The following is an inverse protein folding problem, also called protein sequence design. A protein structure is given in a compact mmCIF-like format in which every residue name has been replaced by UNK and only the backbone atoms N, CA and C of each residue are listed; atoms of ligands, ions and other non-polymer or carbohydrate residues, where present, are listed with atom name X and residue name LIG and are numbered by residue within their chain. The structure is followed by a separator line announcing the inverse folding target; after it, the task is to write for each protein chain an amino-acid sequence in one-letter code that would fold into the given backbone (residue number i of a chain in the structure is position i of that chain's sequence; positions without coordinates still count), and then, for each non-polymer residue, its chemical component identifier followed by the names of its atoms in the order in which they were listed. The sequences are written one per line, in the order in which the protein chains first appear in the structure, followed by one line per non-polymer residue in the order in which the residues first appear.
data_IF_200289655293
#
_entry.id   IF_200289655293
#
_cell.length_a   1.000
_cell.length_b   1.000
_cell.length_c   1.000
_cell.angle_alpha   90.00
_cell.angle_beta   90.00
_cell.angle_gamma   90.00
#
_symmetry.space_group_name_H-M   'P 1'
#
loop_
_entity.id
_entity.type
_entity.pdbx_description
1 polymer ?
#
# COMPACT_ATOMS: atom_id res chain seq x y z
N UNK A 1 -6.34 21.67 8.04
CA UNK A 1 -6.29 20.62 8.95
C UNK A 1 -6.18 19.27 7.94
N UNK A 2 -5.52 18.36 8.36
CA UNK A 2 -5.44 16.96 8.07
C UNK A 2 -6.72 16.18 8.16
N UNK A 3 -7.07 15.86 6.92
CA UNK A 3 -8.48 14.61 7.23
C UNK A 3 -8.03 13.20 7.38
N UNK A 4 -7.78 12.98 8.48
CA UNK A 4 -7.44 11.67 8.94
C UNK A 4 -8.60 11.40 9.70
N UNK A 5 -8.53 9.54 9.41
CA UNK A 5 -9.99 8.97 10.13
C UNK A 5 -8.99 8.46 11.73
N UNK A 6 -9.92 8.87 12.44
CA UNK A 6 -9.56 8.45 13.79
C UNK A 6 -9.42 6.85 14.10
N UNK A 7 -8.83 6.05 14.55
CA UNK A 7 -8.86 4.76 14.77
C UNK A 7 -9.07 4.54 16.54
N UNK A 8 -10.41 4.31 16.81
CA UNK A 8 -10.25 3.37 18.42
C UNK A 8 -10.05 2.28 18.27
N UNK A 9 -9.48 2.02 19.24
CA UNK A 9 -8.59 0.60 19.60
C UNK A 9 -9.68 -0.51 19.55
N UNK A 10 -10.72 -0.27 19.55
CA UNK A 10 -12.45 -1.05 19.13
C UNK A 10 -12.79 -1.40 17.90
N UNK A 11 -11.47 -0.37 16.80
CA UNK A 11 -12.45 -0.36 15.92
C UNK A 11 -11.39 -1.21 14.60
N UNK A 12 -12.33 -2.06 14.00
CA UNK A 12 -11.12 -2.15 12.65
C UNK A 12 -11.11 -1.39 11.58
N UNK A 13 -9.83 -0.96 11.13
CA UNK A 13 -10.18 -0.34 9.61
C UNK A 13 -9.73 -1.25 8.60
N UNK A 14 -10.58 -1.41 7.58
CA UNK A 14 -10.05 -2.11 6.49
C UNK A 14 -9.19 -1.20 5.78
N UNK A 15 -8.41 -1.36 4.86
CA UNK A 15 -8.06 -0.47 3.29
C UNK A 15 -7.27 -1.75 2.34
N UNK A 16 -8.53 -1.39 1.36
CA UNK A 16 -7.95 -2.39 0.24
C UNK A 16 -6.76 -1.39 -1.10
N UNK A 17 -5.99 -2.15 -1.15
CA UNK A 17 -4.76 -0.95 -2.35
C UNK A 17 -5.04 -1.67 -3.38
N UNK A 18 -4.38 -0.97 -4.57
CA UNK A 18 -3.55 -1.56 -5.54
C UNK A 18 -3.04 -0.35 -6.40
N UNK A 19 -1.90 -0.76 -7.52
CA UNK A 19 -1.30 -0.77 -8.51
C UNK A 19 -1.15 -0.49 -9.35
N UNK A 20 -0.80 0.49 -10.24
CA UNK A 20 -0.77 -0.30 -11.66
C UNK A 20 -0.08 0.89 -12.39
N UNK A 21 0.59 0.50 -13.41
CA UNK A 21 1.67 0.91 -14.75
C UNK A 21 1.85 0.53 -15.71
N UNK A 22 1.59 2.01 -16.62
CA UNK A 22 1.54 1.71 -18.05
C UNK A 22 3.12 1.62 -18.72
N UNK A 23 3.36 0.57 -19.37
CA UNK A 23 4.45 0.48 -19.02
C UNK A 23 5.45 0.07 -17.89
N UNK A 24 6.42 -0.72 -17.88
CA UNK A 24 7.12 -1.00 -16.72
C UNK A 24 8.35 -0.57 -16.93
N UNK A 25 9.48 0.44 -16.78
CA UNK A 25 8.46 1.61 -16.03
C UNK A 25 7.82 2.75 -17.25
N UNK A 26 6.90 3.25 -16.25
CA UNK A 26 6.52 4.00 -16.90
C UNK A 26 5.21 4.85 -16.71
N UNK A 27 4.54 5.54 -16.81
CA UNK A 27 3.35 6.06 -15.77
C UNK A 27 2.58 5.35 -15.49
N UNK A 28 2.19 5.28 -13.54
CA UNK A 28 1.81 4.97 -13.27
C UNK A 28 0.58 5.42 -12.59
N UNK A 29 0.01 4.64 -11.47
CA UNK A 29 -1.24 5.24 -10.42
C UNK A 29 -1.54 4.36 -9.82
N UNK A 30 -1.82 5.01 -8.47
CA UNK A 30 -2.13 3.97 -7.06
C UNK A 30 -3.90 4.65 -6.54
N UNK A 31 -3.96 3.60 -5.88
CA UNK A 31 -5.61 3.63 -5.59
C UNK A 31 -5.86 3.06 -4.11
N UNK A 32 -6.19 3.82 -3.02
CA UNK A 32 -6.46 2.73 -2.04
C UNK A 32 -8.04 2.77 -1.60
N UNK A 33 -8.93 2.39 -0.56
CA UNK A 33 -9.76 2.07 -0.19
C UNK A 33 -9.83 2.12 1.20
N UNK A 34 -10.30 2.77 2.18
CA UNK A 34 -10.48 2.83 3.71
C UNK A 34 -11.64 2.90 4.12
N UNK A 35 -11.64 1.85 4.72
CA UNK A 35 -13.24 1.79 5.30
C UNK A 35 -12.73 1.61 6.88
N UNK A 36 -13.40 3.02 7.62
CA UNK A 36 -13.53 2.86 9.08
C UNK A 36 -15.46 3.00 9.73
N UNK A 37 -15.74 1.58 10.08
CA UNK A 37 -17.19 1.87 10.71
C UNK A 37 -18.17 1.75 9.09
N UNK A 38 -18.97 2.68 9.08
CA UNK A 38 -19.90 3.30 7.92
C UNK A 38 -19.31 3.95 6.93
N UNK A 39 -17.41 4.89 7.23
CA UNK A 39 -17.27 5.67 6.53
C UNK A 39 -16.44 4.87 5.52
N UNK A 40 -16.21 4.81 4.10
CA UNK A 40 -16.00 4.79 2.95
C UNK A 40 -14.88 5.97 2.51
N UNK A 41 -13.77 6.13 2.50
CA UNK A 41 -12.80 7.29 1.52
C UNK A 41 -12.06 6.48 0.93
N UNK A 42 -11.88 7.31 -0.26
CA UNK A 42 -11.17 6.82 -1.50
C UNK A 42 -10.05 7.85 -1.76
N UNK A 43 -8.64 7.49 -2.08
CA UNK A 43 -7.67 8.19 -2.22
C UNK A 43 -6.83 7.61 -3.31
N UNK A 44 -6.53 8.46 -4.34
CA UNK A 44 -5.68 7.80 -5.58
C UNK A 44 -4.02 9.01 -5.88
N UNK A 45 -3.79 8.31 -6.60
CA UNK A 45 -2.22 9.59 -6.87
C UNK A 45 -1.43 9.15 -8.50
N UNK A 46 -0.73 9.54 -8.68
CA UNK A 46 -0.09 8.95 -9.83
C UNK A 46 1.50 9.60 -9.91
N UNK A 47 2.04 9.09 -10.75
CA UNK A 47 3.90 9.26 -10.51
C UNK A 47 3.97 8.90 -12.37
N UNK A 48 5.22 9.72 -12.63
CA UNK A 48 5.70 9.49 -13.80
C UNK A 48 6.71 8.44 -13.81
N UNK A 49 7.44 7.79 -14.58
CA UNK A 49 8.08 7.73 -14.71
C UNK A 49 8.45 6.07 -13.59
N UNK A 50 7.77 5.37 -13.49
CA UNK A 50 7.96 4.52 -12.11
C UNK A 50 7.46 3.26 -12.53
N UNK A 51 7.21 2.31 -11.45
CA UNK A 51 7.29 0.64 -11.86
C UNK A 51 5.60 0.50 -10.82
N UNK A 52 5.37 -0.99 -11.18
CA UNK A 52 4.30 -1.49 -10.82
C UNK A 52 4.34 -1.87 -9.73
N UNK A 53 5.38 -2.16 -9.04
CA UNK A 53 6.04 -2.54 -7.41
C UNK A 53 6.09 -1.45 -6.88
N UNK A 54 6.93 0.36 -7.21
CA UNK A 54 6.65 1.11 -6.74
C UNK A 54 5.10 1.48 -6.31
N UNK A 55 4.19 1.38 -6.95
CA UNK A 55 2.99 2.05 -6.68
C UNK A 55 2.17 0.81 -5.98
N UNK A 56 2.29 -0.29 -6.15
CA UNK A 56 1.67 -1.00 -5.32
C UNK A 56 2.27 -0.42 -3.51
N UNK A 57 3.49 -0.32 -3.24
CA UNK A 57 4.28 -0.18 -1.78
C UNK A 57 3.45 1.32 -1.47
N UNK A 58 3.31 2.26 -2.58
CA UNK A 58 2.69 3.74 -2.02
C UNK A 58 1.50 3.80 -2.00
N UNK A 59 0.41 2.83 -2.53
CA UNK A 59 -0.97 2.85 -2.04
C UNK A 59 -0.38 2.68 -0.94
N UNK A 60 -0.85 1.75 -0.46
CA UNK A 60 -0.74 1.01 1.25
C UNK A 60 0.22 2.33 2.03
N UNK A 61 1.39 3.16 1.37
CA UNK A 61 1.84 3.50 2.57
C UNK A 61 1.18 5.61 2.41
N UNK A 62 0.52 5.26 1.70
CA UNK A 62 -0.13 6.79 1.55
C UNK A 62 -1.96 6.47 2.04
N UNK A 63 -2.51 5.39 2.19
CA UNK A 63 -3.42 4.80 2.64
C UNK A 63 -3.04 5.07 4.69
N UNK A 64 -2.07 4.54 4.61
CA UNK A 64 -1.48 4.15 6.05
C UNK A 64 -1.54 5.79 6.58
N UNK A 65 -1.03 6.63 5.82
CA UNK A 65 -0.58 7.85 5.59
C UNK A 65 -2.00 8.91 6.27
N UNK A 66 -3.33 8.58 5.75
CA UNK A 66 -4.54 8.68 6.16
C UNK A 66 -4.84 8.56 7.47
N UNK A 67 -4.65 7.63 8.06
CA UNK A 67 -5.22 7.10 9.58
C UNK A 67 -4.22 7.52 10.41
N UNK A 68 -4.65 7.52 12.24
CA UNK A 68 -4.77 8.47 13.24
C UNK A 68 -5.29 7.50 14.24
N UNK A 69 -4.50 7.20 15.35
CA UNK A 69 -4.88 6.61 16.53
C UNK A 69 -4.43 5.33 16.85
N UNK A 70 -4.87 4.70 17.71
CA UNK A 70 -4.77 2.84 17.96
C UNK A 70 -5.89 2.22 17.10
N UNK A 71 -5.02 1.11 17.27
CA UNK A 71 -6.36 0.31 16.60
C UNK A 71 -5.80 -1.02 15.95
N UNK A 72 -6.62 -2.10 14.86
CA UNK A 72 -6.31 -2.70 14.20
C UNK A 72 -6.53 -2.50 12.95
N UNK A 73 -5.82 -2.65 11.96
CA UNK A 73 -5.93 -1.97 10.24
C UNK A 73 -5.74 -3.78 9.65
N UNK A 74 -7.00 -3.57 8.74
CA UNK A 74 -6.76 -4.90 7.73
C UNK A 74 -6.17 -4.33 6.46
N UNK A 75 -4.82 -5.04 5.39
CA UNK A 75 -4.59 -4.25 4.05
C UNK A 75 -4.79 -5.66 3.28
N UNK A 76 -5.89 -5.16 2.66
CA UNK A 76 -5.57 -6.09 1.04
C UNK A 76 -5.11 -5.70 0.19
N UNK A 77 -4.47 -6.69 -0.28
CA UNK A 77 -3.48 -6.48 -1.62
C UNK A 77 -3.71 -8.11 -2.62
N UNK A 78 -3.25 -7.34 -3.55
CA UNK A 78 -3.50 -8.22 -4.59
C UNK A 78 -1.73 -8.47 -4.93
N UNK A 79 -1.05 -7.43 -4.18
CA UNK A 79 0.26 -7.75 -4.65
C UNK A 79 1.38 -8.59 -4.07
N UNK A 80 1.87 -9.54 -4.73
CA UNK A 80 2.43 -10.43 -4.11
C UNK A 80 3.97 -10.29 -3.65
N UNK A 81 4.48 -9.05 -4.71
CA UNK A 81 5.49 -8.25 -3.99
C UNK A 81 5.38 -7.75 -2.59
N UNK A 82 4.52 -6.63 -2.43
CA UNK A 82 3.75 -6.35 -0.84
C UNK A 82 4.32 -7.24 0.16
N UNK A 83 3.23 -8.45 -0.02
CA UNK A 83 2.79 -9.49 0.81
C UNK A 83 4.09 -10.15 1.26
N UNK A 84 5.41 -11.12 0.25
CA UNK A 84 6.08 -11.14 0.91
C UNK A 84 7.51 -10.47 1.04
N UNK A 85 7.31 -8.96 0.26
CA UNK A 85 8.41 -8.13 1.26
C UNK A 85 8.27 -7.86 2.72
N UNK A 86 6.78 -7.34 3.24
CA UNK A 86 6.60 -7.48 4.49
C UNK A 86 6.73 -8.85 5.72
N UNK A 87 6.25 -10.06 4.88
CA UNK A 87 5.62 -10.95 5.57
C UNK A 87 7.39 -11.21 5.75
N UNK A 88 8.47 -11.68 4.77
CA UNK A 88 9.51 -12.51 4.61
C UNK A 88 10.57 -11.42 4.10
N UNK A 89 11.09 -11.08 3.74
CA UNK A 89 11.97 -10.70 2.73
C UNK A 89 11.84 -8.92 3.89
N UNK A 90 11.37 -8.16 4.57
CA UNK A 90 11.77 -7.45 5.67
C UNK A 90 12.86 -8.00 6.69
N UNK A 91 12.78 -9.20 7.16
CA UNK A 91 13.51 -9.41 7.87
C UNK A 91 14.92 -9.62 8.19
N UNK A 92 15.43 -10.19 6.94
CA UNK A 92 16.76 -10.56 6.23
C UNK A 92 16.87 -8.67 5.76
N UNK A 93 16.30 -8.17 5.04
CA UNK A 93 16.92 -6.69 4.73
C UNK A 93 17.30 -6.15 5.84
N UNK A 94 16.44 -6.28 7.00
CA UNK A 94 16.71 -5.63 8.05
C UNK A 94 17.83 -5.46 8.82
N UNK A 95 18.40 -7.44 8.97
CA UNK A 95 19.53 -7.72 9.66
C UNK A 95 21.10 -7.57 8.89
N UNK A 96 20.56 -7.14 7.59
CA UNK A 96 21.87 -6.99 6.66
C UNK A 96 21.80 -5.78 6.13
N UNK A 97 21.93 -4.64 6.99
CA UNK A 97 21.73 -3.27 7.10
C UNK A 97 20.43 -2.94 5.34
N UNK A 98 19.71 -3.64 4.80
CA UNK A 98 19.25 -3.16 3.76
C UNK A 98 19.51 -3.14 2.88
N UNK A 99 21.09 -4.42 2.87
CA UNK A 99 21.56 -4.87 1.39
C UNK A 99 21.20 -5.98 0.62
N UNK A 100 21.26 -6.43 -0.46
CA UNK A 100 21.08 -7.83 -0.52
C UNK A 100 22.20 -8.37 -0.49
N UNK A 101 22.23 -10.20 -1.18
CA UNK A 101 23.23 -10.45 -1.41
C UNK A 101 24.76 -10.20 -1.74
N UNK A 102 24.63 -9.26 -2.70
CA UNK A 102 25.29 -8.32 -3.34
C UNK A 102 26.07 -7.34 -3.10
N UNK A 103 25.68 -7.26 -1.70
CA UNK A 103 25.93 -6.09 -1.01
C UNK A 103 25.12 -4.50 -1.53
N UNK A 104 24.23 -4.87 -2.55
CA UNK A 104 23.52 -3.36 -3.17
C UNK A 104 22.38 -2.94 -2.41
N UNK A 105 22.13 -1.93 -2.52
CA UNK A 105 20.98 -1.12 -1.63
C UNK A 105 19.89 -1.75 -2.31
N UNK A 106 19.03 -2.51 -1.43
CA UNK A 106 17.56 -3.22 -1.93
C UNK A 106 16.80 -2.33 -2.89
N UNK A 107 15.99 -2.43 -3.56
CA UNK A 107 15.01 -1.63 -4.19
C UNK A 107 13.49 -1.17 -3.86
N UNK A 108 13.60 -0.03 -4.11
CA UNK A 108 12.29 0.30 -3.12
C UNK A 108 12.52 0.70 -1.48
N UNK A 109 13.89 0.53 -1.18
CA UNK A 109 14.26 0.58 0.21
C UNK A 109 13.36 1.73 0.96
N UNK A 110 13.65 3.00 0.40
CA UNK A 110 12.50 4.32 1.50
C UNK A 110 11.35 3.63 1.14
N UNK A 111 10.96 3.22 0.60
CA UNK A 111 9.37 2.81 0.81
C UNK A 111 9.10 1.59 1.54
N UNK A 112 10.14 0.88 1.85
CA UNK A 112 9.83 -0.32 2.83
C UNK A 112 10.12 0.08 4.01
N UNK A 113 11.65 1.14 3.97
CA UNK A 113 11.58 1.48 5.28
C UNK A 113 10.38 2.29 6.31
N UNK A 114 9.24 3.08 5.44
CA UNK A 114 8.05 3.94 5.85
C UNK A 114 7.29 2.50 5.92
N UNK A 115 7.11 1.81 5.08
CA UNK A 115 5.92 0.78 5.51
C UNK A 115 6.38 -0.07 6.96
N UNK A 116 7.60 -0.59 7.24
CA UNK A 116 8.26 -0.96 8.10
C UNK A 116 7.96 -0.07 9.43
N UNK A 117 8.08 1.30 9.38
CA UNK A 117 7.90 1.96 10.56
C UNK A 117 5.85 2.01 10.88
N UNK A 118 4.99 2.14 9.77
CA UNK A 118 4.28 1.70 9.96
C UNK A 118 3.54 0.72 10.53
N UNK A 119 4.53 -0.69 10.21
CA UNK A 119 3.93 -1.96 10.78
C UNK A 119 4.50 -1.69 11.95
N UNK A 120 5.52 -1.22 12.81
CA UNK A 120 5.65 -1.01 14.01
C UNK A 120 4.84 -0.66 14.86
N UNK A 121 4.66 0.88 14.07
CA UNK A 121 3.34 1.66 14.84
C UNK A 121 2.36 1.00 15.37
N UNK A 122 1.23 0.52 14.13
CA UNK A 122 -0.02 -0.15 14.50
C UNK A 122 0.12 -1.77 14.20
N UNK A 123 -0.97 -2.35 14.59
CA UNK A 123 -1.18 -3.73 14.53
C UNK A 123 -2.06 -3.69 13.20
N UNK A 124 -1.32 -4.35 11.94
CA UNK A 124 -1.47 -4.55 10.83
C UNK A 124 -1.44 -6.01 10.41
N UNK A 125 -2.52 -6.61 9.93
CA UNK A 125 -2.70 -7.79 9.34
C UNK A 125 -2.82 -7.35 7.47
N UNK A 126 -1.65 -8.00 6.77
CA UNK A 126 -1.34 -7.99 5.75
C UNK A 126 -2.10 -9.03 4.90
N UNK A 127 -3.37 -8.54 4.53
CA UNK A 127 -3.79 -10.21 3.64
C UNK A 127 -3.86 -10.07 2.31
N UNK A 128 -3.38 -11.16 1.45
CA UNK A 128 -3.59 -11.20 0.38
C UNK A 128 -4.52 -11.66 -0.44
N UNK A 129 -5.02 -11.43 -1.07
CA UNK A 129 -6.60 -11.54 -2.23
C UNK A 129 -5.75 -11.52 -3.90
N UNK A 130 -6.75 -12.64 -4.52
CA UNK A 130 -6.95 -13.05 -5.88
C UNK A 130 -7.77 -11.60 -6.56
N UNK A 131 -6.39 -11.30 -7.02
CA UNK A 131 -6.93 -10.11 -8.23
C UNK A 131 -7.77 -10.18 -9.22
N UNK A 132 -8.61 -9.64 -9.43
CA UNK A 132 -10.41 -9.56 -10.13
C UNK A 132 -11.30 -11.23 -10.39
N UNK A 133 -11.20 -11.00 -8.29
CA UNK A 133 -11.36 -12.44 -7.92
C UNK A 133 -13.55 -11.94 -7.52
N UNK A 134 -14.01 -10.90 -7.96
CA UNK A 134 -14.94 -10.53 -7.67
C UNK A 134 -15.00 -9.79 -6.19
N UNK A 135 -14.05 -9.17 -5.81
CA UNK A 135 -13.96 -8.24 -4.59
C UNK A 135 -14.05 -7.09 -5.15
N UNK A 136 -15.63 -6.44 -4.35
CA UNK A 136 -15.98 -4.94 -5.17
C UNK A 136 -15.15 -4.15 -4.32
N UNK A 137 -14.28 -4.08 -3.38
CA UNK A 137 -13.54 -2.77 -2.39
C UNK A 137 -11.87 -3.11 -3.32
N UNK A 138 -11.49 -4.44 -3.75
CA UNK A 138 -9.88 -4.75 -4.39
C UNK A 138 -10.26 -4.26 -6.06
N UNK A 139 -11.28 -4.54 -6.70
CA UNK A 139 -11.69 -4.01 -7.74
C UNK A 139 -11.52 -2.27 -7.67
N UNK A 140 -12.73 -1.55 -7.20
CA UNK A 140 -12.35 -0.32 -7.15
C UNK A 140 -10.78 0.23 -6.79
N UNK A 141 -10.09 -0.09 -5.95
CA UNK A 141 -8.62 0.57 -5.32
C UNK A 141 -8.26 0.24 -7.07
N UNK A 142 -8.80 -0.98 -7.55
CA UNK A 142 -7.81 -0.93 -9.23
C UNK A 142 -8.27 0.14 -10.09
N UNK A 143 -9.37 0.10 -9.87
CA UNK A 143 -10.14 1.11 -10.80
C UNK A 143 -10.13 2.78 -10.23
N UNK A 144 -9.11 2.97 -8.92
CA UNK A 144 -8.60 4.34 -8.78
C UNK A 144 -7.48 4.38 -9.11
N UNK A 145 -7.02 3.56 -9.28
CA UNK A 145 -5.27 3.19 -9.59
C UNK A 145 -5.14 3.62 -11.13
N UNK A 146 -6.14 2.71 -11.97
CA UNK A 146 -5.92 3.45 -13.51
C UNK A 146 -6.52 4.95 -13.92
N UNK A 147 -7.95 5.35 -13.02
CA UNK A 147 -8.42 6.69 -12.98
C UNK A 147 -7.22 7.34 -12.82
N UNK A 148 -6.50 7.36 -11.89
CA UNK A 148 -5.57 8.33 -11.87
C UNK A 148 -4.20 8.63 -12.49
N UNK A 149 -4.04 7.44 -13.32
CA UNK A 149 -2.86 7.46 -14.77
C UNK A 149 -3.68 8.45 -15.71
N UNK A 150 -4.83 8.21 -15.55
CA UNK A 150 -5.90 8.90 -16.87
C UNK A 150 -5.85 10.32 -16.36
N UNK A 151 -5.48 10.61 -15.11
CA UNK A 151 -5.70 12.34 -14.30
C UNK A 151 -4.22 12.88 -15.07
N UNK A 152 -3.30 12.14 -15.24
CA UNK A 152 -2.37 12.47 -15.44
C UNK A 152 -1.77 13.65 -17.15
N UNK A 153 -3.18 13.39 -17.57
CA UNK A 153 -2.50 14.16 -18.85
C UNK A 153 -3.42 15.76 -18.54
#
# INVERSE_FOLDING_TARGET
MQNRLLINPMNKIKIYTDGACKGNPGNGGWGAVIICNDEVKEIKGYSKNTTNNKMELLASIMALRTVNGEGYIEIYTDSMYLKNGITNWIHNWKKNNWLNSSKKVIKNKELWEEIDKFNNKYKISWIWVKAHNGDFYNERADQLANIAIKDMN
#
